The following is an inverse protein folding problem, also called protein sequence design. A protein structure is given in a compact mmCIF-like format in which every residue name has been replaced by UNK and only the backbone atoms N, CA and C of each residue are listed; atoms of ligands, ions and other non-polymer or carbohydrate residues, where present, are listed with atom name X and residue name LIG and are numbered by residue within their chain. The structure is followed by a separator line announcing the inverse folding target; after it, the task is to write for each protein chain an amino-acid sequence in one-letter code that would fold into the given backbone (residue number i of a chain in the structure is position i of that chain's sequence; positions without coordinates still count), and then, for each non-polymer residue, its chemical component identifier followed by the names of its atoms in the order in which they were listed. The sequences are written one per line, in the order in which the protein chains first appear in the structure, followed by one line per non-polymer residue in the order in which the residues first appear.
data_IF_990864348846
#
_entry.id   IF_990864348846
#
_cell.length_a   1.000
_cell.length_b   1.000
_cell.length_c   1.000
_cell.angle_alpha   90.00
_cell.angle_beta   90.00
_cell.angle_gamma   90.00
#
_symmetry.space_group_name_H-M   'P 1'
#
loop_
_entity.id
_entity.type
_entity.pdbx_description
1 polymer ?
#
# COMPACT_ATOMS: atom_id res chain seq x y z
N UNK A 1 37.73 -16.49 -11.07
CA UNK A 1 36.77 -14.91 -11.83
C UNK A 1 35.70 -14.33 -10.63
N UNK A 2 36.17 -13.49 -10.29
CA UNK A 2 35.22 -12.75 -9.09
C UNK A 2 34.03 -11.78 -10.40
N UNK A 3 32.71 -12.28 -10.35
CA UNK A 3 32.10 -11.96 -10.88
C UNK A 3 31.90 -10.01 -10.27
N UNK A 4 32.58 -9.30 -11.94
CA UNK A 4 31.99 -7.50 -11.17
C UNK A 4 30.53 -7.48 -10.83
N UNK A 5 30.73 -7.03 -9.88
CA UNK A 5 29.20 -6.95 -8.77
C UNK A 5 28.54 -5.97 -10.02
N UNK A 6 27.34 -6.32 -11.05
CA UNK A 6 26.77 -5.40 -12.05
C UNK A 6 26.77 -4.23 -11.64
N UNK A 7 27.46 -3.06 -12.61
CA UNK A 7 26.58 -1.76 -12.64
C UNK A 7 24.82 -1.50 -12.60
N UNK A 8 24.38 -1.26 -11.62
CA UNK A 8 23.07 -0.65 -11.10
C UNK A 8 22.30 0.17 -12.81
N UNK A 9 21.87 -0.77 -13.08
CA UNK A 9 21.87 -0.02 -14.84
C UNK A 9 20.29 1.13 -14.24
N UNK A 10 20.04 1.64 -13.15
CA UNK A 10 19.27 2.52 -12.43
C UNK A 10 19.50 3.74 -12.60
N UNK A 11 19.83 4.60 -13.14
CA UNK A 11 20.23 6.09 -13.17
C UNK A 11 19.66 7.31 -13.42
N UNK A 12 18.69 7.18 -12.72
CA UNK A 12 17.78 8.44 -12.68
C UNK A 12 18.01 9.35 -11.41
N UNK A 13 17.95 10.37 -11.51
CA UNK A 13 17.96 11.46 -10.05
C UNK A 13 17.30 11.12 -9.09
N UNK A 14 16.02 10.31 -9.00
CA UNK A 14 14.94 9.96 -8.22
C UNK A 14 15.69 8.86 -7.81
N UNK A 15 16.23 7.65 -8.32
CA UNK A 15 16.96 6.98 -7.78
C UNK A 15 18.08 7.16 -6.69
N UNK A 16 18.88 7.98 -6.75
CA UNK A 16 19.38 8.64 -5.60
C UNK A 16 18.80 9.35 -3.60
N UNK A 17 17.56 9.02 -3.95
CA UNK A 17 16.85 9.02 -2.93
C UNK A 17 15.91 7.80 -1.93
N UNK A 18 16.63 6.53 -3.52
CA UNK A 18 16.20 5.28 -2.85
C UNK A 18 16.87 4.56 -1.94
N UNK A 19 17.04 4.30 -0.77
CA UNK A 19 17.82 3.40 -0.31
C UNK A 19 18.62 2.06 -0.79
N UNK A 20 17.66 1.90 -1.91
CA UNK A 20 18.52 0.03 -2.44
C UNK A 20 19.86 0.84 -3.00
N UNK A 21 20.58 1.50 -3.02
CA UNK A 21 21.84 2.25 -3.45
C UNK A 21 22.82 1.69 -2.11
N UNK A 22 21.77 1.54 -1.04
CA UNK A 22 22.70 1.27 0.68
C UNK A 22 22.92 0.05 0.60
N UNK A 23 24.26 -0.44 -0.03
CA UNK A 23 24.52 -1.76 -0.24
C UNK A 23 24.26 -2.71 1.39
N UNK A 24 24.56 -1.72 3.10
CA UNK A 24 25.01 -2.26 4.11
C UNK A 24 23.37 -2.45 4.69
N UNK A 25 22.80 -1.69 4.40
CA UNK A 25 21.23 -1.36 4.45
C UNK A 25 20.56 -2.64 3.71
N UNK A 26 20.85 -2.88 2.80
CA UNK A 26 20.13 -4.16 1.74
C UNK A 26 20.75 -5.39 2.69
N UNK A 27 21.95 -5.62 2.63
CA UNK A 27 22.77 -6.58 3.65
C UNK A 27 21.93 -7.23 4.37
N UNK A 28 21.68 -6.40 5.88
CA UNK A 28 21.30 -6.13 7.10
C UNK A 28 20.05 -6.99 6.73
N UNK A 29 19.09 -6.13 5.95
CA UNK A 29 17.51 -6.56 5.58
C UNK A 29 17.58 -7.88 5.07
N UNK A 30 18.53 -8.26 4.18
CA UNK A 30 18.40 -9.76 3.43
C UNK A 30 18.86 -11.14 4.59
N UNK A 31 19.63 -9.99 5.67
CA UNK A 31 19.70 -11.18 6.81
C UNK A 31 19.08 -11.29 7.96
N UNK A 32 17.07 -10.44 7.56
CA UNK A 32 16.66 -10.75 8.58
C UNK A 32 15.75 -12.22 8.72
N UNK A 33 15.81 -13.16 9.23
CA UNK A 33 15.36 -14.50 9.47
C UNK A 33 13.81 -14.12 9.85
N UNK A 34 12.83 -15.39 8.74
CA UNK A 34 11.32 -15.22 8.91
C UNK A 34 10.72 -15.22 10.54
N UNK A 35 11.59 -15.81 11.57
CA UNK A 35 11.54 -15.78 12.60
C UNK A 35 11.56 -14.36 13.54
N UNK A 36 12.15 -13.26 13.06
CA UNK A 36 12.44 -12.46 13.11
C UNK A 36 11.87 -11.25 12.95
N UNK A 37 11.42 -11.72 11.56
CA UNK A 37 10.34 -10.61 11.04
C UNK A 37 9.61 -9.30 11.68
N UNK A 38 8.74 -9.78 12.76
CA UNK A 38 7.67 -9.19 13.60
C UNK A 38 8.90 -7.96 14.33
N UNK A 39 10.15 -8.20 14.69
CA UNK A 39 10.93 -8.05 15.34
C UNK A 39 11.41 -6.28 14.97
N UNK A 40 11.47 -5.39 15.53
CA UNK A 40 11.35 -4.01 14.81
C UNK A 40 12.72 -3.15 16.14
N UNK A 41 13.28 -2.32 15.44
CA UNK A 41 13.85 -1.73 16.60
C UNK A 41 13.29 -0.67 17.76
N UNK A 42 12.47 0.00 16.50
CA UNK A 42 11.37 0.96 16.79
C UNK A 42 9.84 0.21 17.74
N UNK A 43 10.26 0.10 19.13
CA UNK A 43 8.91 0.01 19.41
C UNK A 43 7.43 0.12 19.59
N UNK A 44 8.01 1.39 18.57
CA UNK A 44 6.35 1.70 18.40
C UNK A 44 5.68 1.32 16.34
N UNK A 45 6.59 0.85 15.83
CA UNK A 45 6.40 -0.23 14.69
C UNK A 45 6.42 -1.66 14.55
N UNK A 46 5.29 -1.80 15.00
CA UNK A 46 4.33 -2.83 15.24
C UNK A 46 4.03 -3.76 13.60
N UNK A 47 4.93 -5.14 13.78
CA UNK A 47 4.64 -5.70 12.40
C UNK A 47 4.14 -6.99 12.95
N UNK A 48 2.65 -7.37 11.85
CA UNK A 48 1.80 -8.44 11.79
C UNK A 48 2.08 -9.54 10.77
N UNK A 49 2.59 -10.45 10.74
CA UNK A 49 2.41 -11.17 9.90
C UNK A 49 0.96 -12.36 10.18
N UNK A 50 0.47 -11.88 9.08
CA UNK A 50 -0.84 -13.09 9.01
C UNK A 50 -0.42 -14.04 7.68
N UNK A 51 -0.20 -15.51 7.77
CA UNK A 51 -0.08 -16.70 7.51
C UNK A 51 -0.76 -17.23 5.53
N UNK A 52 -1.94 -16.83 6.03
CA UNK A 52 -2.88 -17.36 5.27
C UNK A 52 -3.60 -16.03 4.07
N UNK A 53 -3.39 -16.16 3.07
CA UNK A 53 -4.13 -14.86 2.15
C UNK A 53 -4.89 -14.39 2.24
N UNK A 54 -5.84 -15.27 2.06
CA UNK A 54 -7.52 -14.89 2.50
C UNK A 54 -7.41 -13.99 3.63
N UNK A 55 -7.39 -14.74 5.13
CA UNK A 55 -7.09 -13.66 6.30
C UNK A 55 -6.37 -12.51 6.27
N UNK A 56 -5.43 -12.46 5.33
CA UNK A 56 -4.84 -11.04 5.10
C UNK A 56 -5.36 -10.30 4.50
N UNK A 57 -6.45 -10.60 3.85
CA UNK A 57 -7.65 -9.88 2.92
C UNK A 57 -8.63 -9.24 3.91
N UNK A 58 -9.09 -10.25 4.57
CA UNK A 58 -10.12 -10.31 5.07
C UNK A 58 -9.59 -9.06 6.09
N UNK A 59 -8.48 -9.40 7.06
CA UNK A 59 -7.96 -8.28 8.37
C UNK A 59 -7.81 -6.75 7.59
N UNK A 60 -7.30 -6.95 6.48
CA UNK A 60 -7.32 -5.31 5.72
C UNK A 60 -8.06 -4.86 5.75
N UNK A 61 -9.34 -5.46 5.15
CA UNK A 61 -10.90 -4.93 4.37
C UNK A 61 -11.09 -4.81 6.04
N UNK A 62 -11.06 -5.21 7.03
CA UNK A 62 -11.88 -4.67 8.68
C UNK A 62 -11.24 -3.85 9.13
N UNK A 63 -9.99 -3.96 8.91
CA UNK A 63 -8.96 -2.64 9.10
C UNK A 63 -9.17 -1.15 8.65
N UNK A 64 -9.48 -1.10 7.33
CA UNK A 64 -10.37 -0.39 6.37
C UNK A 64 -11.73 0.03 7.30
N UNK A 65 -12.80 -1.03 7.25
CA UNK A 65 -14.23 -0.47 7.93
C UNK A 65 -14.07 0.10 8.83
N UNK A 66 -13.16 -0.22 10.16
CA UNK A 66 -12.96 0.19 11.64
C UNK A 66 -12.26 1.20 11.73
N UNK A 67 -11.68 1.73 10.54
CA UNK A 67 -10.78 3.05 10.43
C UNK A 67 -12.45 4.30 9.84
N UNK A 68 -12.55 3.69 9.31
CA UNK A 68 -14.04 4.40 8.54
C UNK A 68 -15.01 4.95 9.56
N UNK A 69 -15.17 3.92 10.15
CA UNK A 69 -16.22 3.73 11.29
C UNK A 69 -15.86 4.74 12.52
N UNK A 70 -14.53 4.64 12.95
CA UNK A 70 -14.36 5.52 13.99
C UNK A 70 -13.96 7.12 13.79
N UNK A 71 -14.20 7.11 12.28
CA UNK A 71 -13.92 8.25 12.04
C UNK A 71 -15.34 8.85 12.68
N UNK A 72 -16.38 8.08 11.57
CA UNK A 72 -17.55 8.47 12.21
C UNK A 72 -18.32 8.62 13.14
N UNK A 73 -17.82 8.30 14.10
CA UNK A 73 -18.16 7.91 15.22
C UNK A 73 -17.38 9.04 16.34
N UNK A 74 -16.01 9.68 15.50
CA UNK A 74 -15.54 10.50 16.41
C UNK A 74 -15.90 11.65 15.84
N UNK A 75 -16.98 11.82 14.67
CA UNK A 75 -17.47 13.20 14.09
C UNK A 75 -16.15 13.95 12.91
N UNK A 76 -15.06 13.49 12.58
CA UNK A 76 -14.16 13.37 11.58
C UNK A 76 -14.40 12.77 10.46
N UNK A 77 -13.29 13.84 9.43
CA UNK A 77 -13.31 12.93 8.00
C UNK A 77 -12.36 11.64 7.99
N UNK A 78 -12.48 10.48 7.31
CA UNK A 78 -11.65 9.72 6.96
C UNK A 78 -11.19 10.03 5.70
N UNK A 79 -9.97 9.95 5.60
CA UNK A 79 -9.05 10.33 4.34
C UNK A 79 -8.12 9.33 4.21
N UNK A 80 -8.27 8.53 3.05
CA UNK A 80 -7.64 7.29 2.65
C UNK A 80 -7.01 7.75 1.25
N UNK A 81 -5.46 6.39 1.56
CA UNK A 81 -4.59 7.06 -0.02
C UNK A 81 -4.46 5.44 -0.25
N UNK A 82 -5.05 5.03 -1.43
CA UNK A 82 -5.22 3.06 -1.89
C UNK A 82 -4.56 3.05 -3.16
N UNK A 83 -3.32 2.04 -2.61
CA UNK A 83 -3.10 1.55 -4.33
C UNK A 83 -4.06 0.57 -4.64
N UNK A 84 -3.66 1.22 -5.72
CA UNK A 84 -4.48 0.20 -7.49
C UNK A 84 -3.27 -1.26 -7.39
N UNK A 85 -3.80 -2.44 -6.91
CA UNK A 85 -2.87 -3.68 -7.54
C UNK A 85 -3.80 -4.52 -6.59
N UNK A 86 -3.86 -5.30 -5.15
CA UNK A 86 -4.44 -5.98 -4.83
C UNK A 86 -5.39 -5.34 -4.17
N UNK A 87 -6.91 -5.68 -5.21
CA UNK A 87 -8.35 -5.46 -5.01
C UNK A 87 -8.99 -6.34 -4.32
N UNK A 88 -8.74 -7.56 -3.67
CA UNK A 88 -9.70 -8.42 -2.78
C UNK A 88 -10.26 -7.67 -1.89
N UNK A 89 -9.16 -6.71 -0.89
CA UNK A 89 -9.99 -6.10 0.47
C UNK A 89 -10.72 -5.19 0.04
N UNK A 90 -10.65 -4.69 -0.93
CA UNK A 90 -11.45 -3.27 -1.67
C UNK A 90 -13.32 -4.13 -1.84
N UNK A 91 -13.48 -4.50 -2.21
CA UNK A 91 -14.97 -5.60 -2.13
C UNK A 91 -15.27 -6.31 -1.76
N UNK A 92 -14.03 -6.68 -0.16
CA UNK A 92 -14.80 -6.75 0.93
C UNK A 92 -15.05 -6.10 1.61
N UNK A 93 -14.70 -4.75 1.71
CA UNK A 93 -14.92 -3.46 2.73
C UNK A 93 -15.85 -3.16 2.35
N UNK A 94 -16.15 -3.01 0.77
CA UNK A 94 -17.25 -2.47 0.17
C UNK A 94 -18.59 -3.33 0.36
N UNK A 95 -18.27 -4.64 1.04
CA UNK A 95 -19.18 -5.52 0.47
C UNK A 95 -19.87 -5.38 2.42
N UNK A 96 -18.84 -5.45 3.25
CA UNK A 96 -18.94 -4.71 5.22
C UNK A 96 -19.32 -4.05 5.18
N UNK A 97 -19.09 -2.96 4.38
CA UNK A 97 -19.38 -1.59 5.00
C UNK A 97 -21.15 -1.35 4.45
N UNK A 98 -21.56 -2.03 2.96
CA UNK A 98 -22.88 -2.45 3.01
C UNK A 98 -24.33 -3.20 3.72
N UNK A 99 -23.11 -3.88 4.11
CA UNK A 99 -24.18 -4.78 5.43
C UNK A 99 -24.37 -4.07 6.32
N UNK A 100 -23.32 -3.90 7.04
CA UNK A 100 -23.27 -2.92 8.42
C UNK A 100 -24.25 -1.65 8.29
N UNK A 101 -24.71 -1.06 7.23
CA UNK A 101 -25.58 -0.02 6.25
C UNK A 101 -24.61 1.40 7.15
N UNK A 102 -23.26 1.23 6.65
CA UNK A 102 -22.46 2.36 7.02
C UNK A 102 -22.28 3.40 6.51
N UNK A 103 -22.75 4.79 6.54
CA UNK A 103 -22.73 6.21 6.25
C UNK A 103 -21.26 6.15 5.87
N UNK A 104 -20.77 6.52 4.39
CA UNK A 104 -19.81 7.21 3.82
C UNK A 104 -19.32 8.76 3.30
N UNK A 105 -20.28 9.24 4.21
CA UNK A 105 -20.42 10.70 3.54
C UNK A 105 -19.21 11.40 4.07
N UNK A 106 -18.63 10.95 4.87
CA UNK A 106 -17.39 11.62 5.80
C UNK A 106 -16.17 10.83 4.87
N UNK A 107 -16.22 10.35 4.30
CA UNK A 107 -15.07 9.37 3.41
C UNK A 107 -14.84 9.47 2.25
N UNK A 108 -12.82 10.15 2.32
CA UNK A 108 -12.35 10.69 0.89
C UNK A 108 -11.20 9.73 0.43
N UNK A 109 -11.30 9.58 -0.78
CA UNK A 109 -9.85 8.35 -1.49
C UNK A 109 -9.23 8.87 -1.96
N UNK A 110 -8.06 8.76 -2.48
CA UNK A 110 -7.08 8.81 -3.01
C UNK A 110 -6.49 8.18 -4.01
N UNK A 111 -6.12 7.70 -5.50
CA UNK A 111 -5.54 6.77 -5.83
C UNK A 111 -3.89 7.29 -5.16
N UNK A 112 -3.33 6.18 -5.30
CA UNK A 112 -2.04 6.46 -4.58
C UNK A 112 -1.12 6.86 -5.61
N UNK A 113 -1.33 6.26 -6.66
CA UNK A 113 -0.53 6.53 -8.57
C UNK A 113 -1.69 6.67 -8.90
N UNK A 114 -1.43 7.08 -10.33
CA UNK A 114 -2.23 6.87 -11.83
C UNK A 114 -0.77 7.25 -12.75
N UNK A 115 -1.18 6.56 -14.13
CA UNK A 115 -0.31 6.98 -15.01
C UNK A 115 -0.41 8.14 -15.58
N UNK A 116 0.59 9.02 -16.31
CA UNK A 116 0.50 10.51 -16.88
C UNK A 116 1.56 10.24 -18.15
N UNK A 117 0.92 11.04 -18.88
CA UNK A 117 1.52 11.12 -19.96
C UNK A 117 2.70 12.25 -19.56
N UNK A 118 3.52 12.54 -21.19
CA UNK A 118 4.76 13.14 -20.88
C UNK A 118 4.70 14.55 -20.92
N UNK A 119 3.20 15.11 -20.60
CA UNK A 119 2.99 16.33 -20.31
C UNK A 119 3.07 16.79 -18.72
N UNK A 120 2.30 15.10 -18.18
CA UNK A 120 1.94 15.46 -16.99
C UNK A 120 0.49 14.93 -16.49
N UNK A 121 0.40 14.74 -17.59
CA UNK A 121 -1.42 15.04 -17.54
C UNK A 121 -1.96 13.24 -17.08
N UNK A 122 -2.72 13.55 -16.21
CA UNK A 122 -3.31 11.76 -16.08
C UNK A 122 -4.18 10.80 -17.08
N UNK A 123 -3.64 9.72 -17.19
CA UNK A 123 -4.27 9.07 -17.87
C UNK A 123 -5.84 9.42 -17.77
N UNK A 124 -6.83 9.37 -19.25
CA UNK A 124 -8.26 9.30 -18.89
C UNK A 124 -8.76 7.81 -18.68
N UNK A 125 -10.24 8.22 -17.86
CA UNK A 125 -10.65 7.25 -17.34
C UNK A 125 -11.53 6.27 -17.97
N UNK A 126 -11.50 6.37 -19.45
CA UNK A 126 -12.19 5.40 -20.67
C UNK A 126 -10.78 4.49 -20.96
N UNK A 127 -9.68 4.66 -20.41
CA UNK A 127 -8.51 4.08 -21.01
C UNK A 127 -8.58 2.76 -19.79
N UNK A 128 -8.25 1.51 -20.49
CA UNK A 128 -8.72 0.52 -19.56
C UNK A 128 -7.54 0.15 -18.29
N UNK A 129 -6.20 0.97 -18.57
CA UNK A 129 -5.58 0.99 -17.60
C UNK A 129 -5.25 2.43 -16.82
N UNK A 130 -6.43 2.87 -16.20
CA UNK A 130 -6.42 3.77 -15.49
C UNK A 130 -7.08 3.14 -14.35
N UNK A 131 -6.29 3.71 -13.39
CA UNK A 131 -6.36 3.14 -11.58
C UNK A 131 -7.46 3.85 -11.51
N UNK A 132 -7.99 5.02 -11.78
CA UNK A 132 -9.38 5.84 -11.53
C UNK A 132 -10.35 4.99 -11.78
N UNK A 133 -10.40 4.37 -12.72
CA UNK A 133 -11.44 2.95 -13.87
C UNK A 133 -11.33 1.88 -12.75
N UNK A 134 -10.18 1.29 -12.11
CA UNK A 134 -9.90 0.16 -11.45
C UNK A 134 -10.51 0.33 -9.92
N UNK A 135 -10.82 1.19 -9.60
CA UNK A 135 -10.97 1.38 -8.42
C UNK A 135 -12.68 1.80 -7.85
#
# INVERSE_FOLDING_TARGET
MVAEAGKNIFSSALADFIPFRDREACARVRAIKKSDICKHPNPEFNIRVIEERDDFYFEFALDIVNRIKSARDEGRKFVGIFPVGPMPQYKMAARLINELELSCDHVYTFNMDEYADENGNPAPPEWEGSFQTAM
#
